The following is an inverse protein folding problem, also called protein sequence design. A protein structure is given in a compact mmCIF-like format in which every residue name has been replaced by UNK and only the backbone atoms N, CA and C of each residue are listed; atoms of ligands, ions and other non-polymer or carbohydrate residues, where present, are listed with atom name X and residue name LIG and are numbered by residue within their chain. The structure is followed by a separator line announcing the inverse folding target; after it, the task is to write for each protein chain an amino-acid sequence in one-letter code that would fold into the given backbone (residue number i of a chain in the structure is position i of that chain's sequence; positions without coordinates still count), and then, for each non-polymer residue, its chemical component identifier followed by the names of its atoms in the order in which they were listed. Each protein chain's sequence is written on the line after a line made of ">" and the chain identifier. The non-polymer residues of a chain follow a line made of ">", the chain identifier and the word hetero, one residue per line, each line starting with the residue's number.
data_IF_164431161946
#
_entry.id   IF_164431161946
#
_cell.length_a   1.000
_cell.length_b   1.000
_cell.length_c   1.000
_cell.angle_alpha   90.00
_cell.angle_beta   90.00
_cell.angle_gamma   90.00
#
_symmetry.space_group_name_H-M   'P 1'
#
loop_
_entity.id
_entity.type
_entity.pdbx_description
1 polymer ?
#
# COMPACT_ATOMS: atom_id res chain seq x y z
N UNK A 1 -7.91 8.34 -36.24
CA UNK A 1 -6.91 6.91 -35.60
C UNK A 1 -5.65 7.82 -36.11
N UNK A 2 -4.35 8.36 -35.51
CA UNK A 2 -3.39 8.62 -35.31
C UNK A 2 -2.28 7.81 -34.31
N UNK A 3 -1.16 7.61 -35.30
CA UNK A 3 -0.75 6.67 -35.07
C UNK A 3 0.60 7.56 -34.20
N UNK A 4 1.29 6.62 -32.54
CA UNK A 4 1.57 7.42 -31.31
C UNK A 4 2.80 6.38 -31.04
N UNK A 5 4.31 6.94 -31.03
CA UNK A 5 5.41 6.11 -30.97
C UNK A 5 5.53 5.81 -29.34
N UNK A 6 5.67 5.09 -28.64
CA UNK A 6 6.00 4.74 -27.52
C UNK A 6 7.27 4.17 -26.93
N UNK A 7 8.17 4.38 -25.79
CA UNK A 7 9.65 3.57 -25.58
C UNK A 7 9.11 3.20 -24.31
N UNK A 8 8.91 1.81 -23.87
CA UNK A 8 8.89 1.43 -22.77
C UNK A 8 10.18 0.76 -21.86
N UNK A 9 10.50 1.53 -20.61
CA UNK A 9 11.90 1.10 -19.84
C UNK A 9 11.38 0.62 -18.93
N UNK A 10 12.06 -0.29 -18.80
CA UNK A 10 12.27 -1.33 -17.10
C UNK A 10 13.72 -1.90 -16.82
N UNK A 11 14.41 -0.60 -15.51
CA UNK A 11 16.06 -0.96 -15.83
C UNK A 11 16.93 -0.71 -17.30
N UNK A 12 17.51 -1.66 -17.52
CA UNK A 12 17.89 -1.64 -18.72
C UNK A 12 17.47 -1.78 -19.88
N UNK A 13 16.33 -2.95 -19.64
CA UNK A 13 15.32 -3.40 -21.05
C UNK A 13 14.73 -1.87 -21.35
N UNK A 14 14.41 -1.82 -22.82
CA UNK A 14 13.91 -1.36 -23.45
C UNK A 14 13.15 -1.52 -24.89
N UNK A 15 11.72 -1.03 -24.62
CA UNK A 15 10.99 -1.67 -25.86
C UNK A 15 10.21 -0.92 -26.22
N UNK A 16 10.21 -1.16 -27.69
CA UNK A 16 9.41 0.01 -28.77
C UNK A 16 7.90 -0.11 -29.25
N UNK A 17 6.85 0.34 -29.20
CA UNK A 17 5.23 0.27 -29.82
C UNK A 17 5.23 1.55 -30.26
N UNK A 18 4.03 0.86 -31.20
CA UNK A 18 3.27 2.19 -31.90
C UNK A 18 1.99 1.87 -31.43
N UNK A 19 1.15 2.46 -31.26
CA UNK A 19 -0.16 2.19 -30.93
C UNK A 19 -1.11 3.61 -31.70
N UNK A 20 -2.22 3.13 -32.48
CA UNK A 20 -3.38 3.63 -33.02
C UNK A 20 -4.13 4.23 -31.78
N UNK A 21 -4.22 5.72 -31.64
CA UNK A 21 -5.01 6.05 -30.64
C UNK A 21 -5.83 6.74 -31.07
N UNK A 22 -7.30 6.89 -30.63
CA UNK A 22 -8.07 7.56 -30.59
C UNK A 22 -8.35 8.70 -29.36
N UNK A 23 -8.62 9.91 -29.64
CA UNK A 23 -9.39 10.84 -28.26
C UNK A 23 -10.83 10.69 -27.77
N UNK A 24 -10.90 9.76 -26.29
CA UNK A 24 -11.98 9.17 -26.13
C UNK A 24 -11.38 8.41 -24.83
N UNK A 25 -12.52 7.37 -24.26
CA UNK A 25 -12.58 7.22 -22.92
C UNK A 25 -11.35 5.78 -22.76
N UNK A 26 -10.95 5.25 -23.92
CA UNK A 26 -10.72 3.59 -24.20
C UNK A 26 -8.91 4.16 -24.53
N UNK A 27 -8.34 5.15 -24.45
CA UNK A 27 -6.91 4.36 -25.20
C UNK A 27 -6.34 4.14 -23.85
N UNK A 28 -6.08 4.78 -22.41
CA UNK A 28 -5.25 4.32 -21.58
C UNK A 28 -5.62 2.89 -21.09
N UNK A 29 -6.85 2.25 -21.72
CA UNK A 29 -6.71 0.71 -21.41
C UNK A 29 -6.03 0.05 -22.60
N UNK A 30 -6.08 0.18 -23.64
CA UNK A 30 -5.35 0.16 -24.60
C UNK A 30 -4.00 0.30 -24.95
N UNK A 31 -3.54 1.08 -24.27
CA UNK A 31 -2.15 1.02 -23.54
C UNK A 31 -1.54 0.34 -22.52
N UNK A 32 -2.36 -0.33 -21.62
CA UNK A 32 -2.27 -1.21 -20.42
C UNK A 32 -2.36 -2.45 -21.28
N UNK A 33 -3.35 -3.11 -22.04
CA UNK A 33 -2.90 -3.66 -22.87
C UNK A 33 -2.11 -4.38 -23.68
N UNK A 34 -1.69 -3.48 -23.85
CA UNK A 34 -0.18 -3.18 -25.13
C UNK A 34 0.74 -3.88 -24.13
N UNK A 35 1.05 -3.25 -23.01
CA UNK A 35 2.28 -3.32 -22.13
C UNK A 35 1.83 -4.74 -21.75
N UNK A 36 0.78 -5.35 -21.45
CA UNK A 36 0.93 -6.77 -21.15
C UNK A 36 0.85 -7.87 -21.66
N UNK A 37 0.76 -7.25 -23.57
CA UNK A 37 0.98 -7.97 -24.57
C UNK A 37 2.77 -8.51 -24.46
N UNK A 38 3.22 -7.05 -24.08
CA UNK A 38 4.83 -7.30 -24.65
C UNK A 38 5.28 -7.91 -22.90
N UNK A 39 4.66 -8.39 -22.23
CA UNK A 39 5.25 -8.86 -21.02
C UNK A 39 5.78 -8.35 -19.68
N UNK A 40 4.75 -6.47 -19.89
CA UNK A 40 5.21 -5.53 -19.05
C UNK A 40 3.50 -5.37 -18.34
N UNK A 41 3.05 -6.12 -17.45
CA UNK A 41 1.53 -6.19 -17.07
C UNK A 41 1.95 -4.80 -15.69
N UNK A 42 0.60 -4.00 -15.84
CA UNK A 42 1.07 -3.14 -14.43
C UNK A 42 1.16 -3.76 -12.80
N UNK A 43 0.41 -5.05 -12.64
CA UNK A 43 -0.10 -5.86 -11.74
C UNK A 43 0.06 -5.07 -10.31
N UNK A 44 -0.30 -3.85 -10.12
CA UNK A 44 -0.45 -3.30 -9.34
C UNK A 44 0.91 -2.25 -9.07
N UNK A 45 1.73 -2.20 -9.80
CA UNK A 45 2.42 -0.83 -9.90
C UNK A 45 2.00 0.03 -10.49
N UNK A 46 2.51 1.38 -10.47
CA UNK A 46 1.29 2.73 -11.24
C UNK A 46 2.68 3.01 -12.72
N UNK A 47 2.18 3.63 -13.71
CA UNK A 47 2.43 4.20 -14.94
C UNK A 47 2.99 4.95 -14.72
N UNK A 48 4.24 5.64 -15.11
CA UNK A 48 4.54 6.92 -15.24
C UNK A 48 5.31 7.35 -16.80
N UNK A 49 5.76 8.61 -17.19
CA UNK A 49 6.36 9.51 -18.09
C UNK A 49 7.66 10.01 -17.58
N UNK A 50 8.98 9.99 -17.98
CA UNK A 50 9.92 10.16 -17.14
C UNK A 50 10.37 11.49 -18.27
N UNK A 51 10.21 12.89 -18.05
CA UNK A 51 10.50 13.71 -18.21
C UNK A 51 12.67 13.77 -18.88
N UNK A 52 12.48 14.85 -19.31
CA UNK A 52 13.94 15.44 -19.56
C UNK A 52 14.55 15.70 -18.30
N UNK A 53 14.24 16.73 -17.88
CA UNK A 53 14.92 17.52 -16.31
C UNK A 53 14.68 16.70 -15.40
N UNK A 54 14.32 14.91 -14.85
CA UNK A 54 14.37 14.01 -14.18
C UNK A 54 12.56 14.16 -13.61
N UNK A 55 11.57 14.99 -13.97
CA UNK A 55 10.12 15.01 -13.48
C UNK A 55 9.43 13.87 -14.00
N UNK A 56 8.61 13.26 -13.23
CA UNK A 56 8.11 12.41 -13.85
C UNK A 56 6.78 11.91 -13.06
N UNK A 57 5.65 12.49 -14.35
CA UNK A 57 4.46 12.32 -14.49
C UNK A 57 3.65 11.32 -14.79
N UNK A 58 2.85 10.97 -13.43
CA UNK A 58 2.02 9.80 -13.45
C UNK A 58 1.12 10.18 -14.79
N UNK A 59 0.63 8.65 -14.75
CA UNK A 59 -0.57 8.27 -15.64
C UNK A 59 -1.20 7.27 -15.34
N UNK A 60 -2.53 7.51 -15.08
CA UNK A 60 -3.43 7.11 -13.89
C UNK A 60 -4.98 6.65 -15.01
N UNK A 61 -4.76 7.80 -16.07
CA UNK A 61 -6.07 7.54 -16.89
C UNK A 61 -6.03 7.94 -18.19
N UNK A 62 -6.83 7.99 -18.99
CA UNK A 62 -7.09 8.50 -20.47
C UNK A 62 -6.78 9.80 -20.55
N UNK A 63 -6.98 10.53 -19.77
CA UNK A 63 -6.38 11.99 -19.42
C UNK A 63 -5.22 12.71 -19.67
N UNK A 64 -4.61 12.02 -18.31
CA UNK A 64 -3.01 12.05 -18.55
C UNK A 64 -2.48 11.29 -19.36
N UNK A 65 -2.61 9.93 -19.74
CA UNK A 65 -2.00 10.02 -20.79
C UNK A 65 -2.12 11.11 -22.29
N UNK A 66 -3.16 11.38 -22.35
CA UNK A 66 -3.05 12.40 -23.38
C UNK A 66 -2.63 13.75 -23.52
N UNK A 67 -2.30 14.15 -21.87
CA UNK A 67 -0.97 15.16 -21.40
C UNK A 67 0.10 15.08 -21.76
N UNK A 68 0.75 13.96 -21.37
CA UNK A 68 1.76 13.67 -21.58
C UNK A 68 1.94 13.14 -23.11
N UNK A 69 1.09 12.74 -23.64
CA UNK A 69 1.66 12.62 -25.71
C UNK A 69 1.89 14.18 -26.00
N UNK A 70 1.14 14.95 -25.74
CA UNK A 70 0.68 15.77 -26.60
C UNK A 70 1.66 17.02 -25.57
N UNK A 71 2.58 16.90 -24.35
CA UNK A 71 3.53 17.57 -23.90
C UNK A 71 5.02 16.94 -24.57
N UNK A 72 5.09 15.48 -25.04
CA UNK A 72 6.12 14.42 -25.99
C UNK A 72 6.22 15.16 -27.08
N UNK A 73 5.19 15.81 -28.00
CA UNK A 73 5.16 16.45 -28.97
C UNK A 73 5.62 17.51 -29.06
N UNK A 74 5.11 18.35 -28.34
CA UNK A 74 6.37 19.52 -27.55
C UNK A 74 7.51 19.49 -27.04
N UNK A 75 8.29 18.87 -26.51
CA UNK A 75 9.44 18.96 -26.03
C UNK A 75 10.72 17.83 -26.84
N UNK A 76 9.64 16.59 -27.53
CA UNK A 76 10.72 15.71 -27.75
C UNK A 76 10.90 15.72 -29.26
N UNK A 77 12.23 16.02 -29.75
CA UNK A 77 12.09 15.94 -31.37
C UNK A 77 11.52 14.88 -32.55
N UNK A 78 11.61 13.86 -31.36
CA UNK A 78 11.27 12.50 -32.45
C UNK A 78 9.85 11.99 -31.55
N UNK A 79 9.31 13.00 -31.00
CA UNK A 79 7.63 12.74 -30.50
C UNK A 79 7.06 10.81 -30.10
N UNK A 80 8.38 10.79 -29.34
CA UNK A 80 8.44 9.41 -29.01
C UNK A 80 8.09 9.54 -27.62
N UNK A 81 6.85 8.79 -26.45
CA UNK A 81 6.44 8.97 -25.61
C UNK A 81 7.39 7.70 -24.30
N UNK A 82 8.14 8.15 -23.79
CA UNK A 82 8.94 7.58 -22.75
C UNK A 82 8.21 6.86 -21.61
N UNK A 83 7.87 5.62 -21.26
CA UNK A 83 7.04 5.41 -20.57
C UNK A 83 8.02 4.32 -19.41
N UNK A 84 7.55 4.29 -18.26
CA UNK A 84 8.43 3.26 -17.28
C UNK A 84 7.28 3.31 -15.85
N UNK A 85 7.85 2.17 -15.35
CA UNK A 85 7.23 1.70 -13.96
C UNK A 85 7.69 3.01 -13.44
N UNK A 86 6.62 3.25 -12.85
CA UNK A 86 6.61 4.97 -11.70
C UNK A 86 7.04 4.52 -10.50
N UNK A 87 8.60 4.98 -10.48
CA UNK A 87 9.55 5.22 -9.07
C UNK A 87 9.75 6.62 -8.51
N UNK A 88 9.04 6.66 -7.18
CA UNK A 88 9.26 7.46 -6.26
C UNK A 88 10.67 7.73 -6.90
N UNK A 89 11.47 9.30 -7.15
CA UNK A 89 12.25 9.34 -7.29
C UNK A 89 13.10 10.21 -5.51
N UNK A 90 12.34 10.33 -4.79
CA UNK A 90 12.84 10.70 -3.71
C UNK A 90 12.90 12.55 -3.59
N UNK A 91 12.31 13.25 -4.50
CA UNK A 91 12.68 14.45 -5.24
C UNK A 91 11.09 15.20 -4.25
N UNK A 92 11.60 16.28 -3.91
CA UNK A 92 10.61 16.84 -3.38
C UNK A 92 10.22 17.74 -4.50
N UNK A 93 8.94 17.73 -4.87
CA UNK A 93 7.93 18.48 -5.63
C UNK A 93 7.20 19.30 -4.20
N UNK A 94 7.39 18.89 -3.75
CA UNK A 94 6.90 19.98 -2.51
C UNK A 94 7.74 20.46 -1.42
N UNK A 95 7.89 22.05 -1.58
CA UNK A 95 9.13 22.68 -0.73
C UNK A 95 9.46 22.36 0.73
N UNK A 96 10.50 22.87 0.99
CA UNK A 96 11.16 22.63 2.88
C UNK A 96 10.18 22.72 3.98
N UNK A 97 8.76 22.53 3.81
CA UNK A 97 7.96 23.03 4.82
C UNK A 97 6.75 22.21 4.57
N UNK A 98 6.44 21.43 3.72
CA UNK A 98 4.95 20.95 3.81
C UNK A 98 4.72 19.77 4.58
N UNK A 99 3.72 19.87 5.02
CA UNK A 99 3.06 19.05 6.05
C UNK A 99 2.49 17.84 4.57
N UNK A 100 2.63 16.91 4.94
CA UNK A 100 1.65 15.46 4.92
C UNK A 100 0.32 15.08 5.46
N UNK A 101 -0.49 15.63 5.23
CA UNK A 101 -1.94 15.13 5.61
C UNK A 101 -2.32 13.77 5.39
N UNK A 102 -2.87 12.91 6.64
CA UNK A 102 -3.51 11.90 6.80
C UNK A 102 -4.78 11.71 7.31
N UNK A 103 -5.58 10.89 6.87
CA UNK A 103 -7.07 10.54 7.68
C UNK A 103 -6.74 9.14 8.39
N UNK A 104 -6.90 8.90 9.24
CA UNK A 104 -6.61 6.91 9.80
C UNK A 104 -7.98 6.51 9.94
N UNK A 105 -8.59 5.73 9.74
CA UNK A 105 -9.98 5.10 10.14
C UNK A 105 -9.95 3.43 10.77
N UNK A 106 -10.25 3.62 11.98
CA UNK A 106 -10.26 2.14 11.93
C UNK A 106 -11.99 1.78 12.98
N UNK A 107 -12.30 0.96 12.08
CA UNK A 107 -14.23 0.79 12.42
C UNK A 107 -14.52 2.28 12.54
N UNK A 108 -15.21 2.63 13.30
CA UNK A 108 -15.94 4.60 13.93
C UNK A 108 -14.74 5.28 14.18
N UNK A 109 -13.92 5.12 14.45
CA UNK A 109 -12.89 6.04 14.84
C UNK A 109 -12.12 6.09 13.53
N UNK A 110 -11.91 7.49 13.29
CA UNK A 110 -11.66 8.32 12.66
C UNK A 110 -10.86 9.78 12.37
N UNK A 111 -9.25 9.63 12.76
CA UNK A 111 -8.47 11.00 12.91
C UNK A 111 -7.70 11.77 11.87
N UNK A 112 -7.88 12.71 12.10
CA UNK A 112 -7.13 13.60 10.86
C UNK A 112 -5.93 14.20 11.48
N UNK A 113 -4.99 14.14 10.94
CA UNK A 113 -3.58 14.43 11.31
C UNK A 113 -2.58 15.06 10.67
N UNK A 114 -1.20 15.80 10.84
CA UNK A 114 -0.49 15.83 9.65
C UNK A 114 1.23 15.27 10.24
N UNK A 115 1.98 15.04 8.80
CA UNK A 115 3.26 15.19 9.85
C UNK A 115 4.19 15.52 8.76
N UNK A 116 5.43 15.96 9.39
CA UNK A 116 6.38 16.73 8.79
C UNK A 116 7.26 15.18 8.47
N UNK A 117 7.35 15.08 7.08
CA UNK A 117 8.36 13.55 7.07
C UNK A 117 9.94 14.04 6.56
N UNK A 118 10.76 13.68 7.15
CA UNK A 118 12.22 14.04 6.26
C UNK A 118 12.43 12.97 5.28
N UNK A 119 13.08 13.14 4.07
CA UNK A 119 13.93 12.07 3.00
C UNK A 119 14.67 11.05 3.68
N UNK A 120 16.11 12.20 4.81
CA UNK A 120 16.61 11.16 5.36
C UNK A 120 16.38 10.38 6.43
N UNK A 121 14.98 9.99 6.45
CA UNK A 121 14.19 9.32 7.78
C UNK A 121 13.66 8.34 7.49
N UNK A 122 13.17 7.28 8.12
CA UNK A 122 12.26 6.13 7.70
C UNK A 122 10.66 6.71 8.21
N UNK A 123 10.22 7.47 7.21
CA UNK A 123 9.00 8.29 7.17
C UNK A 123 7.75 7.33 7.71
N UNK A 124 8.03 6.11 6.86
CA UNK A 124 7.48 4.80 7.57
C UNK A 124 6.57 4.23 9.18
N UNK A 125 8.47 4.19 9.14
CA UNK A 125 8.51 3.97 11.17
C UNK A 125 8.08 5.38 12.07
N UNK A 126 8.07 6.97 11.42
CA UNK A 126 7.87 8.11 12.01
C UNK A 126 6.13 7.55 11.95
N UNK A 127 5.18 7.10 10.43
CA UNK A 127 4.23 7.15 10.52
C UNK A 127 3.67 6.44 11.59
N UNK A 128 4.00 4.68 11.82
CA UNK A 128 3.38 4.18 12.43
C UNK A 128 3.99 4.18 13.84
N UNK A 129 4.63 5.43 14.20
CA UNK A 129 5.03 5.70 15.67
C UNK A 129 4.07 6.91 16.01
N UNK A 130 3.50 7.56 14.79
CA UNK A 130 2.48 8.37 15.66
C UNK A 130 1.02 7.52 15.33
N UNK A 131 0.78 6.72 14.13
CA UNK A 131 -0.11 6.21 15.39
C UNK A 131 -0.59 5.13 16.28
N UNK A 132 0.46 5.36 16.66
CA UNK A 132 0.83 3.92 18.17
C UNK A 132 0.49 4.93 19.01
N UNK A 133 1.00 6.21 18.60
CA UNK A 133 0.71 7.40 20.53
C UNK A 133 -0.67 7.66 20.27
N UNK A 134 -1.25 7.28 19.33
CA UNK A 134 -3.04 7.57 19.30
C UNK A 134 -4.03 6.10 19.93
N UNK A 135 -2.99 5.37 19.96
CA UNK A 135 -3.58 3.83 20.26
C UNK A 135 -3.91 2.80 19.20
N UNK A 136 -3.37 2.98 17.49
CA UNK A 136 -3.90 2.69 16.69
C UNK A 136 -2.45 1.54 16.96
N UNK A 137 -2.77 0.04 16.75
CA UNK A 137 -1.94 -0.87 16.43
C UNK A 137 -2.31 -2.19 15.34
N UNK A 138 -1.54 -2.54 15.01
CA UNK A 138 -1.61 -2.85 13.49
C UNK A 138 -2.31 -4.70 14.22
N UNK A 139 -1.79 -5.09 14.85
CA UNK A 139 -2.54 -6.54 15.32
C UNK A 139 -2.07 -7.49 14.23
N UNK A 140 -1.23 -7.95 13.53
CA UNK A 140 -1.19 -8.29 12.46
C UNK A 140 -2.00 -8.20 11.49
N UNK A 141 -2.51 -7.02 11.29
CA UNK A 141 -3.46 -6.15 10.01
C UNK A 141 -2.26 -5.57 9.34
N UNK A 142 -2.38 -5.19 8.25
CA UNK A 142 -1.55 -4.94 7.12
C UNK A 142 -2.35 -3.09 7.13
N UNK A 143 -1.36 -2.11 6.85
CA UNK A 143 -1.36 -0.59 6.52
C UNK A 143 -1.98 -0.71 5.27
N UNK A 144 -3.08 0.15 5.12
CA UNK A 144 -3.48 0.11 3.76
C UNK A 144 -4.08 1.63 3.32
N UNK A 145 -3.97 2.14 2.22
CA UNK A 145 -4.58 3.55 1.94
C UNK A 145 -5.34 3.29 0.69
N UNK A 146 -6.57 4.11 1.66
CA UNK A 146 -7.84 3.68 0.15
C UNK A 146 -7.46 4.91 -0.63
N UNK A 147 -7.79 4.47 -2.06
CA UNK A 147 -7.82 5.33 -3.32
C UNK A 147 -8.70 5.93 -3.66
N UNK A 148 -9.46 7.02 -4.21
CA UNK A 148 -10.63 7.51 -4.29
C UNK A 148 -11.54 6.41 -5.17
N UNK A 149 -10.76 5.40 -5.96
CA UNK A 149 -11.76 4.68 -6.41
C UNK A 149 -12.48 3.82 -5.91
N UNK A 150 -12.12 3.67 -4.43
CA UNK A 150 -12.45 2.24 -3.26
C UNK A 150 -11.26 1.42 -3.41
N UNK A 151 -10.26 1.58 -4.35
CA UNK A 151 -8.89 0.44 -4.07
C UNK A 151 -8.21 1.05 -3.42
N UNK A 152 -7.33 -0.41 -2.43
CA UNK A 152 -6.54 -0.28 -1.64
C UNK A 152 -5.01 -0.53 -1.61
N UNK A 153 -4.13 0.41 -1.54
CA UNK A 153 -2.89 0.05 -1.83
C UNK A 153 -2.30 -0.42 -0.97
N UNK A 154 -1.32 -1.21 -0.45
CA UNK A 154 -0.43 -1.51 0.79
C UNK A 154 0.69 -0.70 0.99
N UNK A 155 0.85 -0.36 2.37
CA UNK A 155 1.82 1.00 3.01
C UNK A 155 2.73 -0.22 3.91
N UNK A 156 3.58 -0.96 3.26
CA UNK A 156 4.46 -1.72 4.10
C UNK A 156 5.81 -1.38 4.19
N UNK A 157 6.20 -0.70 3.86
CA UNK A 157 7.85 0.42 3.65
C UNK A 157 7.72 1.80 3.49
N UNK A 158 9.13 2.15 3.74
CA UNK A 158 9.27 3.94 3.06
C UNK A 158 8.94 3.96 1.80
N UNK A 159 9.40 2.68 1.17
CA UNK A 159 9.37 3.10 -0.76
C UNK A 159 7.87 3.44 -1.10
N UNK A 160 6.67 2.60 -0.36
CA UNK A 160 5.49 2.51 -0.79
C UNK A 160 4.57 3.65 -0.06
N UNK A 161 5.22 4.43 0.80
CA UNK A 161 4.56 5.36 1.26
C UNK A 161 4.86 6.39 0.60
N UNK A 162 6.02 6.89 0.34
CA UNK A 162 6.69 7.96 -0.56
C UNK A 162 5.97 7.76 -1.78
N UNK A 163 6.08 6.29 -2.88
CA UNK A 163 5.29 6.67 -3.98
C UNK A 163 3.47 6.83 -3.77
N UNK A 164 3.20 6.52 -2.91
CA UNK A 164 1.68 6.83 -2.53
C UNK A 164 1.67 8.61 -2.02
N UNK A 165 2.88 9.14 -1.12
CA UNK A 165 2.41 10.30 -1.52
C UNK A 165 2.58 10.75 -2.10
N UNK A 166 3.39 11.10 -3.56
CA UNK A 166 4.09 11.19 -4.65
C UNK A 166 2.87 11.86 -5.63
N UNK A 167 2.38 10.27 -5.80
CA UNK A 167 1.18 9.64 -6.66
C UNK A 167 0.30 10.49 -6.21
N UNK A 168 -0.33 10.70 -5.02
CA UNK A 168 -1.55 11.49 -4.53
C UNK A 168 -1.70 13.05 -4.30
N UNK A 169 -0.41 13.66 -4.34
CA UNK A 169 -0.03 14.80 -4.31
C UNK A 169 0.12 15.20 -5.99
N UNK A 170 0.23 14.61 -7.06
CA UNK A 170 -0.04 14.87 -8.45
C UNK A 170 -1.63 15.50 -8.86
N UNK A 171 -2.64 15.30 -7.69
CA UNK A 171 -4.04 15.82 -7.58
C UNK A 171 -3.88 17.19 -6.87
N UNK A 172 -2.62 17.50 -6.21
CA UNK A 172 -2.74 18.89 -5.77
C UNK A 172 -2.06 18.88 -4.36
N UNK A 173 -1.50 20.20 -3.94
CA UNK A 173 -0.38 20.15 -2.31
C UNK A 173 -1.77 19.99 -1.10
N UNK A 174 -2.68 19.35 -0.96
CA UNK A 174 -3.44 19.73 -0.70
C UNK A 174 -4.52 18.25 -0.14
N UNK A 175 -3.64 17.33 -0.86
CA UNK A 175 -4.24 15.68 -0.91
C UNK A 175 -4.05 15.04 0.50
N UNK A 176 -4.93 14.74 1.31
CA UNK A 176 -5.48 13.42 2.68
C UNK A 176 -5.30 12.44 2.24
N UNK A 177 -3.95 11.82 2.69
CA UNK A 177 -3.99 10.17 2.42
C UNK A 177 -5.01 9.35 3.22
N UNK A 178 -5.59 8.63 3.00
CA UNK A 178 -6.64 7.70 3.74
C UNK A 178 -6.38 6.11 4.13
N UNK A 179 -5.68 6.21 5.41
CA UNK A 179 -5.52 5.15 5.88
C UNK A 179 -6.34 4.15 6.47
N UNK A 180 -5.77 2.90 6.60
CA UNK A 180 -6.91 1.75 7.66
C UNK A 180 -5.73 0.47 7.79
N UNK A 181 -6.39 -0.36 8.94
CA UNK A 181 -5.65 -1.28 9.16
C UNK A 181 -6.41 -2.51 8.40
N UNK A 182 -6.10 -3.03 7.84
CA UNK A 182 -6.77 -3.79 6.67
C UNK A 182 -6.69 -5.95 7.40
N UNK A 183 -7.28 -6.64 7.69
CA UNK A 183 -7.64 -7.75 7.86
C UNK A 183 -7.43 -8.61 7.12
N UNK A 184 -6.26 -9.74 6.53
CA UNK A 184 -6.36 -10.36 5.77
C UNK A 184 -7.05 -12.06 5.90
N UNK A 185 -7.88 -12.31 5.24
CA UNK A 185 -8.18 -13.55 5.59
C UNK A 185 -7.27 -14.66 6.32
N UNK A 186 -6.04 -15.09 6.00
CA UNK A 186 -4.94 -15.98 6.50
C UNK A 186 -4.65 -14.97 7.52
N UNK A 187 -5.25 -14.09 8.87
CA UNK A 187 -4.79 -14.11 10.30
C UNK A 187 -5.22 -14.52 10.73
N UNK A 188 -7.39 -15.59 10.31
CA UNK A 188 -8.15 -16.29 11.78
C UNK A 188 -7.70 -17.38 12.20
N UNK A 189 -6.37 -17.89 11.72
CA UNK A 189 -5.86 -19.48 12.01
C UNK A 189 -5.40 -19.35 13.77
N UNK A 190 -5.04 -18.56 14.04
CA UNK A 190 -4.55 -18.27 14.97
C UNK A 190 -5.01 -18.14 16.59
N UNK A 191 -6.27 -17.08 16.59
CA UNK A 191 -7.23 -16.77 17.72
C UNK A 191 -8.30 -17.48 17.51
N UNK A 192 -9.20 -18.03 17.30
CA UNK A 192 -10.76 -17.92 17.56
C UNK A 192 -10.90 -19.40 17.66
N UNK A 193 -10.81 -20.34 19.29
CA UNK A 193 -12.15 -21.05 19.57
C UNK A 193 -11.89 -20.74 21.17
N UNK A 194 -13.33 -19.82 21.25
CA UNK A 194 -14.27 -20.05 22.28
C UNK A 194 -14.91 -19.34 22.22
N UNK A 195 -16.19 -19.88 21.79
CA UNK A 195 -17.80 -18.74 21.91
C UNK A 195 -17.97 -19.04 23.29
N UNK A 196 -18.93 -17.87 23.97
CA UNK A 196 -19.34 -18.01 24.93
C UNK A 196 -20.77 -19.36 25.45
N UNK A 197 -20.50 -19.43 26.58
CA UNK A 197 -22.17 -19.56 27.38
C UNK A 197 -22.20 -19.26 28.74
N UNK A 198 -23.29 -19.11 29.26
CA UNK A 198 -23.54 -18.47 30.27
C UNK A 198 -23.48 -19.07 31.92
N UNK A 199 -23.17 -19.01 32.83
CA UNK A 199 -24.09 -18.39 33.91
C UNK A 199 -22.81 -18.57 35.47
N UNK A 200 -23.26 -17.66 36.25
CA UNK A 200 -23.11 -17.34 37.75
C UNK A 200 -21.75 -17.00 38.49
N UNK A 201 -22.18 -16.27 39.20
CA UNK A 201 -21.09 -15.58 40.30
C UNK A 201 -19.98 -16.67 41.10
N UNK A 202 -18.95 -16.13 41.09
CA UNK A 202 -17.72 -16.66 42.42
C UNK A 202 -16.57 -15.99 41.95
N UNK A 203 -16.52 -14.64 42.54
CA UNK A 203 -15.23 -13.71 41.97
C UNK A 203 -13.88 -14.63 42.58
N UNK A 204 -13.40 -14.94 41.18
CA UNK A 204 -11.70 -15.29 41.67
C UNK A 204 -10.82 -14.67 40.44
N UNK A 205 -10.08 -13.85 40.86
CA UNK A 205 -8.80 -12.89 40.30
C UNK A 205 -8.12 -13.68 39.15
N UNK A 206 -8.17 -12.83 37.95
CA UNK A 206 -7.83 -13.73 36.49
C UNK A 206 -6.14 -14.69 36.75
N UNK A 207 -5.81 -14.46 38.38
CA UNK A 207 -4.31 -15.46 38.62
C UNK A 207 -4.57 -16.22 39.08
N UNK A 208 -5.81 -16.71 40.09
CA UNK A 208 -6.01 -18.20 40.24
C UNK A 208 -6.97 -19.10 39.27
N UNK A 209 -7.54 -18.80 37.63
CA UNK A 209 -7.66 -19.41 36.92
C UNK A 209 -6.58 -19.66 36.27
N UNK A 210 -5.36 -19.27 36.05
CA UNK A 210 -4.31 -19.21 35.73
C UNK A 210 -3.46 -20.75 36.18
N UNK A 211 -3.97 -20.53 37.76
CA UNK A 211 -3.14 -21.62 38.55
C UNK A 211 -3.52 -22.62 38.28
N UNK A 212 -4.89 -22.66 38.51
CA UNK A 212 -5.69 -24.06 38.73
C UNK A 212 -5.71 -24.75 37.19
N UNK A 213 -5.58 -23.71 35.99
CA UNK A 213 -5.42 -24.40 34.61
C UNK A 213 -3.85 -25.29 34.95
N UNK A 214 -3.01 -24.52 35.22
CA UNK A 214 -1.25 -24.68 35.29
C UNK A 214 -1.16 -26.36 36.05
N UNK A 215 -2.24 -26.23 37.07
CA UNK A 215 -1.93 -27.35 38.31
C UNK A 215 -2.64 -28.57 37.55
N UNK A 216 -3.62 -28.36 36.82
CA UNK A 216 -4.83 -29.69 35.89
C UNK A 216 -3.60 -29.96 34.73
N UNK A 217 -3.10 -29.13 34.07
CA UNK A 217 -2.15 -29.83 32.99
C UNK A 217 -0.59 -30.37 33.64
N UNK A 218 -0.07 -30.01 34.94
CA UNK A 218 0.75 -30.32 35.38
C UNK A 218 -0.18 -32.22 35.98
N UNK A 219 -0.72 -32.30 36.64
CA UNK A 219 -1.79 -33.74 37.37
C UNK A 219 -1.75 -34.50 35.69
N UNK A 220 -2.15 -34.03 34.61
CA UNK A 220 -2.01 -34.82 33.36
C UNK A 220 -0.96 -34.96 32.78
N UNK A 221 -0.17 -34.43 32.94
CA UNK A 221 1.13 -34.71 32.21
C UNK A 221 1.75 -35.78 33.30
N UNK A 222 2.00 -35.65 34.83
CA UNK A 222 2.16 -36.75 35.63
C UNK A 222 1.38 -38.10 35.69
N UNK A 223 0.59 -38.07 34.87
CA UNK A 223 -0.58 -39.52 34.75
C UNK A 223 -0.25 -39.97 33.37
N UNK A 224 0.57 -39.07 32.69
CA UNK A 224 0.96 -39.64 31.17
C UNK A 224 2.04 -40.12 31.25
N UNK A 225 2.59 -39.74 32.05
CA UNK A 225 4.87 -39.95 32.47
C UNK A 225 4.75 -41.44 33.20
N UNK A 226 3.43 -41.60 34.30
CA UNK A 226 3.02 -42.86 35.22
C UNK A 226 2.87 -44.33 33.67
N UNK A 227 1.52 -43.88 32.88
CA UNK A 227 1.36 -44.67 31.52
C UNK A 227 2.66 -45.10 30.62
N UNK A 228 3.17 -44.18 30.53
CA UNK A 228 4.62 -44.65 29.90
C UNK A 228 5.46 -45.27 30.76
N UNK A 229 5.95 -44.62 32.25
CA UNK A 229 6.58 -45.97 32.92
C UNK A 229 6.13 -47.21 32.89
N UNK A 230 4.79 -47.67 32.85
CA UNK A 230 4.12 -48.98 33.27
C UNK A 230 4.42 -49.81 31.87
N UNK A 231 4.85 -48.68 30.54
CA UNK A 231 4.91 -49.61 29.54
C UNK A 231 6.23 -49.91 29.03
N UNK A 232 7.33 -49.64 29.84
CA UNK A 232 8.64 -49.74 30.01
C UNK A 232 8.96 -51.23 30.83
#
# INVERSE_FOLDING_TARGET
>A
MTSYRFKFKDGEMCERFTLVLERGEDCYDTLLAKLADTGHPLDGKKLGMMEYDGTRTLISDSRTLWEVIDESRLSNLNGVVTLEYYKPTGLSVTGDNELIYFRFKEGELCRRFSLKLERNEDAYKVLLKKLGQFGYKANGRLLVCMENDGSRTIVEDRESLWTLIETSLAGGPNVTLHLEYFKTENSDSAESSTKKEDSKVESMTPTEEKLSKLERNVDKLAAVITKLSDRM
#
